data_IF_223295340836
#
_entry.id   IF_223295340836
#
_cell.length_a   1.000
_cell.length_b   1.000
_cell.length_c   1.000
_cell.angle_alpha   90.00
_cell.angle_beta   90.00
_cell.angle_gamma   90.00
#
_symmetry.space_group_name_H-M   'P 1'
#
loop_
_entity.id
_entity.type
_entity.pdbx_description
1 polymer ?
#
# COMPACT_ATOMS: atom_id res chain seq x y z
N UNK A 1 9.62 -45.11 -16.96
CA UNK A 1 8.98 -45.25 -17.15
C UNK A 1 7.64 -44.45 -15.92
N UNK A 2 7.41 -43.35 -16.32
CA UNK A 2 6.12 -43.07 -15.12
C UNK A 2 5.13 -42.92 -15.35
N UNK A 3 4.49 -43.30 -14.71
CA UNK A 3 2.69 -43.18 -14.98
C UNK A 3 2.24 -42.26 -14.51
N UNK A 4 2.14 -40.93 -15.56
CA UNK A 4 1.01 -39.97 -15.03
C UNK A 4 -0.47 -40.11 -14.74
N UNK A 5 -0.56 -39.53 -13.90
CA UNK A 5 -2.07 -40.09 -12.84
C UNK A 5 -2.59 -38.15 -13.52
N UNK A 6 -3.91 -38.77 -15.08
CA UNK A 6 -4.48 -37.53 -15.49
C UNK A 6 -5.44 -36.96 -14.25
N UNK A 7 -5.49 -35.67 -13.19
CA UNK A 7 -7.03 -35.61 -12.82
C UNK A 7 -7.74 -35.12 -13.56
N UNK A 8 -8.90 -35.53 -14.39
CA UNK A 8 -9.71 -35.30 -15.14
C UNK A 8 -10.52 -34.16 -13.69
N UNK A 9 -10.58 -32.54 -13.80
CA UNK A 9 -11.67 -31.84 -13.02
C UNK A 9 -12.67 -31.85 -13.37
N UNK A 10 -14.27 -32.48 -13.09
CA UNK A 10 -15.47 -33.05 -13.64
C UNK A 10 -16.06 -31.46 -13.17
N UNK A 11 -15.96 -30.50 -13.44
CA UNK A 11 -17.17 -29.00 -12.87
C UNK A 11 -18.26 -29.20 -13.99
N UNK A 12 -19.29 -29.96 -13.02
CA UNK A 12 -20.39 -30.07 -13.52
C UNK A 12 -21.12 -28.77 -13.47
N UNK A 13 -21.14 -28.04 -14.35
CA UNK A 13 -22.26 -27.03 -14.68
C UNK A 13 -23.87 -26.78 -15.01
N UNK A 14 -24.57 -26.55 -13.97
CA UNK A 14 -26.20 -26.81 -13.93
C UNK A 14 -26.44 -25.04 -13.86
N UNK A 15 -26.17 -24.45 -15.36
CA UNK A 15 -27.16 -22.76 -15.30
C UNK A 15 -28.78 -23.16 -15.88
N UNK A 16 -29.57 -23.14 -15.16
CA UNK A 16 -31.15 -22.92 -15.46
C UNK A 16 -31.98 -21.56 -14.35
N UNK A 17 -31.49 -20.91 -14.12
CA UNK A 17 -31.72 -19.93 -13.63
C UNK A 17 -31.99 -18.68 -14.57
N UNK A 18 -33.68 -18.27 -14.51
CA UNK A 18 -34.12 -17.14 -15.16
C UNK A 18 -33.32 -16.00 -14.74
N UNK A 19 -32.36 -14.86 -15.84
CA UNK A 19 -31.92 -13.66 -15.23
C UNK A 19 -32.56 -13.70 -13.94
N UNK A 20 -32.16 -13.15 -13.27
CA UNK A 20 -32.69 -12.70 -11.77
C UNK A 20 -32.78 -11.03 -12.29
N UNK A 21 -33.79 -10.40 -12.24
CA UNK A 21 -34.13 -8.89 -12.73
C UNK A 21 -34.17 -8.44 -11.31
N UNK A 22 -34.22 -6.87 -11.55
CA UNK A 22 -33.64 -6.03 -10.31
C UNK A 22 -34.90 -5.04 -9.90
N UNK A 23 -35.04 -4.77 -9.02
CA UNK A 23 -36.60 -4.46 -8.96
C UNK A 23 -36.24 -2.86 -7.37
N UNK A 24 -36.81 -1.92 -7.36
CA UNK A 24 -36.75 -0.73 -6.52
C UNK A 24 -37.32 -1.83 -5.03
N UNK A 25 -36.30 -1.28 -4.10
CA UNK A 25 -36.65 -2.31 -2.64
C UNK A 25 -35.36 -3.43 -2.49
N UNK A 26 -34.85 -3.57 -3.47
CA UNK A 26 -33.77 -4.46 -3.76
C UNK A 26 -32.47 -4.31 -2.96
N UNK A 27 -31.82 -4.85 -2.15
CA UNK A 27 -30.17 -4.49 -1.59
C UNK A 27 -29.78 -5.49 -2.73
N UNK A 28 -29.01 -4.64 -3.20
CA UNK A 28 -27.77 -4.81 -4.00
C UNK A 28 -26.50 -4.87 -3.99
N UNK A 29 -25.08 -5.66 -4.37
CA UNK A 29 -23.74 -5.12 -4.55
C UNK A 29 -23.20 -4.63 -5.58
N UNK A 30 -22.23 -3.30 -5.41
CA UNK A 30 -21.61 -2.59 -6.28
C UNK A 30 -20.12 -2.73 -5.94
N UNK A 31 -19.43 -3.70 -6.19
CA UNK A 31 -17.82 -3.58 -5.99
C UNK A 31 -16.97 -2.99 -6.39
N UNK A 32 -17.02 -2.01 -7.68
CA UNK A 32 -16.73 -0.88 -8.01
C UNK A 32 -16.78 0.24 -6.96
N UNK A 33 -18.12 0.52 -6.18
CA UNK A 33 -18.23 1.57 -5.25
C UNK A 33 -17.81 1.19 -4.15
N UNK A 34 -18.93 0.39 -3.58
CA UNK A 34 -18.44 -0.25 -2.03
C UNK A 34 -18.68 -1.43 -2.01
N UNK A 35 -17.77 -2.41 -1.08
CA UNK A 35 -18.06 -3.43 -0.69
C UNK A 35 -19.58 -3.65 0.78
N UNK A 36 -20.39 -2.38 0.88
CA UNK A 36 -21.07 -2.74 1.62
C UNK A 36 -22.65 -2.95 0.64
N UNK A 37 -23.55 -3.08 0.89
CA UNK A 37 -24.96 -2.82 0.10
C UNK A 37 -25.18 -1.96 0.04
N UNK A 38 -25.87 -1.82 -1.28
CA UNK A 38 -26.50 -0.14 -1.80
C UNK A 38 -28.54 -0.79 -1.86
N UNK A 39 -29.55 -0.23 -1.40
CA UNK A 39 -30.69 -0.09 -1.40
C UNK A 39 -31.03 0.45 -2.79
N UNK A 40 -31.41 -0.14 -3.77
CA UNK A 40 -31.55 0.17 -5.12
C UNK A 40 -32.99 0.91 -5.47
N UNK A 41 -33.41 1.85 -5.65
CA UNK A 41 -34.64 2.94 -5.67
C UNK A 41 -35.08 2.98 -6.60
N UNK A 42 -36.28 3.90 -7.11
CA UNK A 42 -37.01 4.07 -8.46
C UNK A 42 -35.99 5.76 -8.41
N UNK A 43 -36.06 6.34 -10.06
CA UNK A 43 -35.31 7.08 -10.33
C UNK A 43 -36.01 8.43 -9.53
N UNK A 44 -35.11 9.47 -8.42
CA UNK A 44 -36.10 10.30 -7.81
C UNK A 44 -36.54 11.64 -8.59
N UNK A 45 -35.55 11.27 -9.64
CA UNK A 45 -36.46 13.09 -10.51
C UNK A 45 -37.52 12.39 -11.85
N UNK A 46 -38.01 11.04 -11.88
CA UNK A 46 -39.20 10.50 -12.13
C UNK A 46 -38.79 10.96 -13.70
N UNK A 47 -38.08 11.04 -14.30
CA UNK A 47 -38.19 11.13 -15.54
C UNK A 47 -37.80 9.80 -16.65
N UNK A 48 -37.24 8.64 -15.77
CA UNK A 48 -37.07 7.47 -16.96
C UNK A 48 -37.26 6.52 -16.06
N UNK A 49 -38.37 5.14 -16.21
CA UNK A 49 -38.73 4.07 -15.59
C UNK A 49 -36.99 3.43 -15.55
N UNK A 50 -36.60 3.28 -14.09
CA UNK A 50 -34.94 3.25 -14.65
C UNK A 50 -34.94 2.89 -12.62
N UNK A 51 -33.89 2.43 -12.28
CA UNK A 51 -33.48 1.95 -11.04
C UNK A 51 -32.28 2.49 -10.34
N UNK A 52 -32.09 3.22 -9.17
CA UNK A 52 -31.27 4.22 -8.84
C UNK A 52 -30.70 3.40 -8.14
N UNK A 53 -29.15 3.48 -7.90
CA UNK A 53 -28.40 3.41 -6.50
C UNK A 53 -27.65 5.43 -6.39
N UNK A 54 -27.63 5.53 -5.53
CA UNK A 54 -26.67 6.53 -4.79
C UNK A 54 -25.50 6.56 -4.35
N UNK A 55 -24.81 7.01 -4.58
CA UNK A 55 -23.17 6.86 -3.95
C UNK A 55 -22.67 8.36 -4.15
N UNK A 56 -22.26 9.10 -2.86
CA UNK A 56 -21.09 10.18 -2.73
C UNK A 56 -21.99 11.70 -3.30
N UNK A 57 -23.24 11.44 -3.55
CA UNK A 57 -24.10 12.70 -4.14
C UNK A 57 -24.83 12.20 -5.31
N UNK A 58 -23.97 11.45 -5.85
CA UNK A 58 -24.05 10.68 -7.37
C UNK A 58 -24.95 9.83 -7.58
N UNK A 59 -25.81 9.85 -8.54
CA UNK A 59 -26.84 8.77 -8.79
C UNK A 59 -26.48 8.27 -10.09
N UNK A 60 -26.33 6.37 -10.22
CA UNK A 60 -26.12 6.03 -10.93
C UNK A 60 -27.01 5.12 -11.52
N UNK A 61 -27.87 4.92 -13.15
CA UNK A 61 -29.28 4.35 -13.18
C UNK A 61 -29.08 3.07 -14.21
N UNK A 62 -29.91 2.75 -13.67
CA UNK A 62 -29.70 0.81 -14.47
C UNK A 62 -31.18 0.33 -15.17
N UNK A 63 -30.94 -0.32 -15.88
CA UNK A 63 -32.42 -1.22 -16.34
C UNK A 63 -32.75 -2.06 -15.38
N UNK A 64 -34.21 -2.52 -15.71
CA UNK A 64 -34.92 -3.73 -14.73
C UNK A 64 -33.75 -5.30 -14.75
N UNK A 65 -32.40 -5.54 -15.55
CA UNK A 65 -31.45 -6.50 -15.91
C UNK A 65 -30.84 -6.11 -15.18
N UNK A 66 -30.39 -4.83 -14.44
CA UNK A 66 -29.17 -4.29 -13.90
C UNK A 66 -28.29 -3.66 -14.69
N UNK A 67 -28.13 -3.78 -15.93
CA UNK A 67 -27.18 -2.74 -16.94
C UNK A 67 -27.02 -1.51 -16.72
N UNK A 68 -25.96 -0.90 -16.84
CA UNK A 68 -26.02 0.67 -16.44
C UNK A 68 -26.34 1.41 -17.39
N UNK A 69 -27.28 2.57 -17.39
CA UNK A 69 -27.93 3.75 -18.44
C UNK A 69 -27.30 4.80 -18.04
N UNK A 70 -26.48 5.50 -18.79
CA UNK A 70 -26.13 6.65 -19.06
C UNK A 70 -27.06 7.62 -18.89
N UNK A 71 -26.59 8.77 -17.45
CA UNK A 71 -27.54 9.55 -16.99
C UNK A 71 -27.82 10.56 -18.28
N UNK A 72 -26.75 11.24 -18.74
CA UNK A 72 -26.36 11.89 -19.86
C UNK A 72 -25.42 12.01 -21.06
N UNK A 73 -25.25 12.04 -22.10
CA UNK A 73 -24.46 11.84 -23.21
C UNK A 73 -22.91 12.65 -23.10
N UNK A 74 -22.51 13.00 -22.04
CA UNK A 74 -21.46 14.01 -22.10
C UNK A 74 -20.64 13.28 -21.17
N UNK A 75 -20.83 12.96 -19.61
CA UNK A 75 -20.05 13.39 -18.37
C UNK A 75 -20.03 12.05 -17.44
N UNK A 76 -20.39 10.82 -17.71
CA UNK A 76 -19.43 9.92 -16.66
C UNK A 76 -18.74 9.08 -17.92
N UNK A 77 -17.77 9.10 -17.58
CA UNK A 77 -16.55 8.61 -18.06
C UNK A 77 -16.54 7.12 -18.65
N UNK A 78 -15.47 6.49 -18.70
CA UNK A 78 -15.94 5.06 -18.67
C UNK A 78 -16.50 3.90 -18.00
N UNK A 79 -16.46 4.69 -16.49
CA UNK A 79 -16.87 4.06 -15.42
C UNK A 79 -18.58 3.81 -15.36
N UNK A 80 -18.83 2.21 -15.53
CA UNK A 80 -20.11 1.47 -15.87
C UNK A 80 -19.80 0.74 -14.25
N UNK A 81 -20.53 0.94 -12.96
CA UNK A 81 -20.22 -0.10 -12.29
C UNK A 81 -21.60 -1.20 -12.62
N UNK A 82 -20.94 -2.19 -12.47
CA UNK A 82 -21.54 -3.50 -12.13
C UNK A 82 -22.82 -3.72 -11.23
N UNK A 83 -23.83 -4.39 -11.45
CA UNK A 83 -25.10 -4.74 -9.97
C UNK A 83 -24.74 -6.38 -10.39
N UNK A 84 -25.13 -6.47 -8.99
CA UNK A 84 -24.93 -8.14 -8.27
C UNK A 84 -26.49 -7.90 -7.28
N UNK A 85 -27.20 -9.19 -7.44
CA UNK A 85 -28.14 -9.19 -6.16
C UNK A 85 -26.93 -9.84 -4.84
N UNK A 86 -27.53 -9.09 -3.99
CA UNK A 86 -27.29 -8.93 -2.52
C UNK A 86 -27.13 -10.66 -1.96
N UNK A 87 -26.96 -11.53 -2.38
CA UNK A 87 -27.39 -13.48 -2.07
C UNK A 87 -25.95 -13.51 -1.17
N UNK A 88 -25.84 -14.57 -0.38
CA UNK A 88 -24.83 -15.11 0.46
C UNK A 88 -23.48 -15.56 -0.60
N UNK A 89 -23.70 -15.73 -1.57
CA UNK A 89 -23.00 -16.56 -2.35
C UNK A 89 -22.02 -15.32 -3.26
N UNK A 90 -22.82 -14.64 -3.38
CA UNK A 90 -22.45 -13.23 -4.21
C UNK A 90 -21.86 -12.28 -3.26
N UNK A 91 -21.91 -11.97 -1.72
CA UNK A 91 -20.91 -11.55 -0.95
C UNK A 91 -20.02 -12.19 -0.58
N UNK A 92 -20.23 -13.30 -0.65
CA UNK A 92 -18.89 -14.09 -0.33
C UNK A 92 -17.50 -14.21 -1.59
N UNK A 93 -18.09 -14.01 -2.90
CA UNK A 93 -17.43 -13.86 -3.86
C UNK A 93 -17.13 -12.38 -3.72
N UNK A 94 -17.72 -11.41 -3.34
CA UNK A 94 -16.80 -10.20 -3.89
C UNK A 94 -16.23 -9.77 -2.65
N UNK A 95 -16.41 -10.18 -1.28
CA UNK A 95 -15.58 -10.27 -0.13
C UNK A 95 -14.33 -11.74 -0.63
N UNK A 96 -14.23 -12.21 -1.34
CA UNK A 96 -12.89 -12.99 -1.88
C UNK A 96 -12.36 -12.13 -3.10
N UNK A 97 -12.89 -11.38 -4.02
CA UNK A 97 -12.52 -10.96 -4.74
C UNK A 97 -11.71 -9.53 -4.29
N UNK A 98 -12.95 -8.74 -4.04
CA UNK A 98 -12.65 -7.46 -3.40
C UNK A 98 -12.09 -6.99 -1.90
N UNK A 99 -12.66 -7.93 -0.66
CA UNK A 99 -11.83 -8.35 0.47
C UNK A 99 -10.88 -8.35 0.88
N UNK A 100 -10.25 -8.74 -0.12
CA UNK A 100 -8.71 -9.24 -0.37
C UNK A 100 -8.25 -8.11 -0.72
N UNK A 101 -8.78 -7.00 -1.34
CA UNK A 101 -8.22 -5.80 -1.79
C UNK A 101 -8.47 -4.69 -0.95
N UNK A 102 -9.07 -5.08 0.24
CA UNK A 102 -9.46 -3.50 1.48
C UNK A 102 -9.36 -4.24 2.42
N UNK A 103 -9.09 -5.78 2.58
CA UNK A 103 -8.60 -6.40 3.77
C UNK A 103 -7.18 -6.80 3.65
N UNK A 104 -6.36 -6.81 2.71
CA UNK A 104 -5.37 -6.81 2.61
C UNK A 104 -4.29 -5.72 2.52
N UNK A 105 -4.94 -4.32 2.47
CA UNK A 105 -4.86 -3.34 2.98
C UNK A 105 -5.44 -2.56 4.43
N UNK A 106 -6.19 -3.18 4.53
CA UNK A 106 -5.88 -3.74 6.51
C UNK A 106 -4.14 -3.85 6.47
N UNK A 107 -3.66 -2.82 6.76
CA UNK A 107 -2.39 -2.52 7.58
C UNK A 107 -2.28 -4.39 8.24
N UNK A 108 -1.76 -5.33 7.88
CA UNK A 108 -1.37 -6.42 8.34
C UNK A 108 -0.35 -5.90 9.90
N UNK A 109 -1.23 -5.37 11.02
CA UNK A 109 -0.29 -5.18 12.10
C UNK A 109 -0.37 -6.83 11.88
N UNK A 110 0.92 -7.34 11.83
CA UNK A 110 1.94 -8.30 12.17
C UNK A 110 1.69 -8.61 13.51
N UNK A 111 0.90 -9.46 14.19
CA UNK A 111 0.80 -9.20 15.75
C UNK A 111 1.87 -9.85 16.09
N UNK A 112 3.07 -9.34 16.65
CA UNK A 112 4.18 -9.98 17.35
C UNK A 112 3.47 -10.44 18.38
N UNK A 113 3.45 -11.57 18.34
CA UNK A 113 3.00 -12.19 19.40
C UNK A 113 3.65 -12.29 20.79
N UNK A 114 4.19 -11.39 21.54
CA UNK A 114 5.15 -11.15 23.03
C UNK A 114 4.42 -11.97 24.20
N UNK A 115 3.85 -13.00 23.93
CA UNK A 115 3.02 -14.07 25.08
C UNK A 115 3.92 -14.87 25.56
N UNK A 116 5.37 -15.04 24.67
CA UNK A 116 6.50 -16.02 25.60
C UNK A 116 7.61 -15.10 25.42
N UNK A 117 8.57 -15.49 26.21
CA UNK A 117 9.67 -14.93 26.09
C UNK A 117 10.63 -15.46 25.15
N UNK A 118 9.91 -15.07 23.62
CA UNK A 118 11.34 -15.50 22.89
C UNK A 118 12.02 -14.70 22.29
N UNK A 119 13.68 -14.47 22.66
CA UNK A 119 14.27 -13.70 22.60
C UNK A 119 14.20 -12.25 21.52
N UNK A 120 12.92 -12.38 20.98
CA UNK A 120 13.08 -11.48 19.87
C UNK A 120 11.92 -10.60 19.75
N UNK A 121 12.31 -9.14 20.65
CA UNK A 121 11.47 -7.98 20.76
C UNK A 121 12.02 -7.30 19.35
N UNK A 122 10.42 -7.33 18.42
CA UNK A 122 10.58 -6.64 16.84
C UNK A 122 10.51 -5.10 17.15
N UNK A 123 11.81 -4.58 16.37
CA UNK A 123 11.44 -3.22 16.21
C UNK A 123 10.89 -2.74 15.30
N UNK A 124 9.59 -2.22 15.43
CA UNK A 124 8.49 -1.41 14.16
C UNK A 124 9.34 0.15 13.60
N UNK A 125 9.96 -0.43 13.01
CA UNK A 125 10.71 0.88 11.88
C UNK A 125 9.65 1.05 10.56
N UNK A 126 9.53 2.58 10.22
CA UNK A 126 9.02 2.51 8.62
C UNK A 126 9.89 1.86 7.68
N UNK A 127 9.35 1.73 6.46
CA UNK A 127 10.26 1.26 5.83
C UNK A 127 10.48 2.55 4.88
N UNK A 128 10.12 3.65 5.11
CA UNK A 128 10.93 5.29 4.84
C UNK A 128 11.96 5.64 5.35
N UNK A 129 11.90 5.69 7.11
CA UNK A 129 12.64 5.76 8.05
C UNK A 129 14.04 4.98 7.60
N UNK A 130 13.88 3.13 7.48
CA UNK A 130 15.04 2.43 7.59
C UNK A 130 15.67 3.30 6.33
N UNK A 131 15.40 3.17 5.04
CA UNK A 131 15.45 3.73 3.77
C UNK A 131 16.57 4.77 3.63
N UNK A 132 15.83 6.24 4.70
CA UNK A 132 16.67 7.07 4.89
C UNK A 132 17.57 6.91 5.63
N UNK A 133 18.05 6.00 6.42
CA UNK A 133 19.08 5.83 7.68
C UNK A 133 20.10 5.11 6.66
N UNK A 134 19.49 4.10 5.94
CA UNK A 134 21.10 3.28 4.73
C UNK A 134 21.07 4.18 3.78
N UNK A 135 20.44 5.28 2.61
CA UNK A 135 20.82 6.45 2.38
C UNK A 135 22.08 7.12 3.08
N UNK A 136 21.50 7.57 4.51
CA UNK A 136 22.65 8.67 4.77
C UNK A 136 24.00 7.67 5.10
N UNK A 137 23.79 6.47 6.01
CA UNK A 137 25.13 5.69 6.09
C UNK A 137 25.54 5.32 4.64
N UNK A 138 24.97 4.83 3.63
CA UNK A 138 25.57 5.19 2.38
C UNK A 138 26.92 6.29 2.04
N UNK A 139 25.42 7.20 1.78
CA UNK A 139 26.16 8.65 1.40
C UNK A 139 27.67 8.60 1.88
N UNK A 140 27.44 8.63 3.71
CA UNK A 140 28.64 8.73 4.42
C UNK A 140 29.94 7.89 4.42
N UNK A 141 29.25 6.49 4.02
CA UNK A 141 30.41 5.83 3.22
C UNK A 141 31.48 6.21 2.28
N UNK A 142 30.52 6.45 1.15
CA UNK A 142 31.09 7.04 0.07
C UNK A 142 32.32 8.43 0.15
N UNK A 143 31.50 9.69 0.94
CA UNK A 143 32.29 10.57 1.24
C UNK A 143 33.78 10.07 2.19
N UNK A 144 33.56 9.05 3.30
CA UNK A 144 34.75 9.01 4.11
C UNK A 144 35.95 8.13 3.00
N UNK A 145 35.15 7.50 2.37
CA UNK A 145 36.16 7.11 1.09
C UNK A 145 36.91 8.07 -0.12
N UNK A 146 36.18 9.33 -0.25
CA UNK A 146 36.57 10.22 -1.02
C UNK A 146 37.59 11.19 -0.35
N UNK A 147 37.29 11.51 1.10
CA UNK A 147 38.17 11.93 1.87
C UNK A 147 39.39 11.45 1.93
N UNK A 148 39.20 9.89 2.42
CA UNK A 148 40.68 9.16 2.04
C UNK A 148 41.72 8.74 0.97
N UNK A 149 41.13 9.49 -0.16
CA UNK A 149 41.31 9.89 -1.56
C UNK A 149 42.23 11.33 -1.47
N UNK A 150 41.58 11.97 -0.95
CA UNK A 150 42.05 13.76 -1.27
C UNK A 150 43.32 13.85 0.37
N UNK A 151 43.45 13.06 1.35
CA UNK A 151 43.99 13.41 2.48
C UNK A 151 45.46 12.24 1.72
N UNK A 152 45.06 10.99 1.05
CA UNK A 152 46.43 10.44 -0.03
C UNK A 152 46.98 11.60 -0.76
N UNK A 153 46.34 11.85 -1.74
CA UNK A 153 46.69 12.71 -2.54
C UNK A 153 47.45 14.08 -2.39
N UNK A 154 47.24 14.57 -0.82
CA UNK A 154 47.92 15.91 -0.12
C UNK A 154 49.46 15.04 0.56
N UNK A 155 49.37 13.35 0.84
CA UNK A 155 50.25 13.07 1.84
C UNK A 155 51.02 12.55 0.44
N UNK A 156 51.13 12.41 -0.38
CA UNK A 156 52.06 12.03 -1.46
C UNK A 156 52.49 13.39 -2.75
N UNK A 157 52.32 14.15 -1.96
CA UNK A 157 52.53 15.63 -2.85
C UNK A 157 51.54 15.62 -4.49
N UNK A 158 50.84 14.80 -4.21
CA UNK A 158 50.47 14.72 -5.77
C UNK A 158 49.18 16.18 -5.79
N UNK A 159 49.42 17.19 -5.44
CA UNK A 159 48.93 18.47 -5.73
C UNK A 159 49.63 19.38 -5.23
N UNK A 160 49.51 21.18 -5.34
CA UNK A 160 50.14 21.92 -5.56
C UNK A 160 49.78 22.84 -3.82
N UNK A 161 50.43 23.16 -3.19
CA UNK A 161 50.24 23.18 -1.94
C UNK A 161 49.28 24.28 -1.58
N UNK A 162 48.55 25.27 -2.30
CA UNK A 162 47.56 25.94 -2.17
C UNK A 162 46.75 25.43 -2.64
N UNK A 163 46.42 24.38 -3.13
CA UNK A 163 44.83 23.35 -3.37
C UNK A 163 45.40 22.52 -2.64
N UNK A 164 46.50 21.85 -1.97
CA UNK A 164 46.45 20.90 -0.88
C UNK A 164 46.03 22.01 0.40
N UNK A 165 45.68 23.11 0.78
CA UNK A 165 45.06 23.72 1.99
C UNK A 165 43.92 23.74 1.55
N UNK A 166 43.64 24.13 0.47
CA UNK A 166 41.75 24.16 0.08
C UNK A 166 41.24 22.76 0.18
N UNK A 167 41.81 21.04 -0.51
CA UNK A 167 41.61 19.94 -0.37
C UNK A 167 41.55 19.78 1.41
N UNK A 168 42.50 20.03 2.05
CA UNK A 168 42.10 19.74 3.79
C UNK A 168 41.41 20.36 4.50
N UNK A 169 41.11 21.90 3.63
CA UNK A 169 39.50 22.70 4.37
C UNK A 169 38.07 22.10 3.59
N UNK A 170 38.18 21.42 2.70
CA UNK A 170 37.28 20.95 2.38
C UNK A 170 37.22 19.23 2.79
N UNK A 171 37.79 18.44 2.78
CA UNK A 171 37.72 17.50 3.64
C UNK A 171 37.59 17.67 4.90
N UNK A 172 38.06 18.45 6.07
CA UNK A 172 37.18 18.73 7.44
C UNK A 172 36.04 19.53 7.32
N UNK A 173 35.47 20.36 6.36
CA UNK A 173 33.87 20.90 6.53
C UNK A 173 32.98 19.47 6.28
N UNK A 174 33.39 18.77 5.43
CA UNK A 174 32.86 17.58 4.67
C UNK A 174 32.66 16.63 6.03
N UNK A 175 34.01 16.10 6.41
CA UNK A 175 33.64 15.34 8.16
C UNK A 175 32.75 16.12 8.86
N UNK A 176 32.89 17.00 9.49
CA UNK A 176 32.49 18.11 10.02
C UNK A 176 30.35 17.53 10.07
N UNK A 177 30.58 18.13 8.98
CA UNK A 177 28.91 17.96 8.50
C UNK A 177 28.61 16.04 8.32
N UNK A 178 28.89 14.96 7.84
CA UNK A 178 28.43 14.02 7.86
C UNK A 178 28.79 13.50 9.02
N UNK A 179 29.74 13.72 10.33
CA UNK A 179 29.43 13.78 11.28
C UNK A 179 28.15 13.84 12.70
N UNK A 180 27.92 15.11 11.78
CA UNK A 180 26.30 15.89 12.53
C UNK A 180 25.58 15.03 11.73
N UNK A 181 24.98 14.87 10.63
CA UNK A 181 24.00 13.86 10.16
C UNK A 181 24.30 12.53 10.55
N UNK A 182 25.27 11.65 11.18
CA UNK A 182 25.37 10.69 11.39
C UNK A 182 24.99 10.93 12.83
N UNK A 183 25.11 11.50 13.72
CA UNK A 183 24.60 11.92 15.34
C UNK A 183 23.45 12.40 15.13
N UNK A 184 22.72 12.32 14.27
CA UNK A 184 21.53 13.07 14.30
C UNK A 184 20.72 11.81 13.64
N UNK A 185 21.37 10.81 13.07
CA UNK A 185 20.39 9.44 12.46
C UNK A 185 20.66 8.43 13.78
N UNK A 186 21.82 8.71 14.30
CA UNK A 186 22.02 7.59 15.41
C UNK A 186 20.89 8.09 17.05
N UNK A 187 21.29 9.15 16.83
CA UNK A 187 19.84 10.02 18.00
C UNK A 187 18.17 9.36 17.40
N UNK A 188 18.32 9.05 16.37
CA UNK A 188 16.78 8.89 15.60
C UNK A 188 16.07 7.09 16.28
N UNK A 189 17.77 6.55 15.93
CA UNK A 189 17.46 5.27 16.26
C UNK A 189 17.30 4.90 17.56
N UNK A 190 18.37 5.79 18.30
CA UNK A 190 17.76 5.31 19.84
C UNK A 190 16.59 6.15 20.59
N UNK A 191 15.94 6.71 19.62
CA UNK A 191 14.68 7.32 20.13
C UNK A 191 13.74 6.17 19.77
N UNK A 192 14.10 5.58 18.46
CA UNK A 192 12.93 4.55 18.03
C UNK A 192 13.28 3.27 19.10
N UNK A 193 14.78 3.06 19.54
CA UNK A 193 14.91 1.77 20.60
C UNK A 193 14.52 2.21 21.58
N UNK A 194 13.95 3.63 21.89
CA UNK A 194 13.94 4.11 23.67
C UNK A 194 12.04 3.67 23.71
N UNK A 195 11.64 3.38 22.79
CA UNK A 195 10.27 3.46 22.55
C UNK A 195 10.15 1.50 22.82
N UNK A 196 10.93 0.66 22.99
CA UNK A 196 11.70 -0.56 23.45
C UNK A 196 11.87 -1.21 24.52
N UNK A 197 11.67 -2.29 24.76
CA UNK A 197 12.55 -2.62 26.20
C UNK A 197 13.64 -2.24 26.74
N UNK A 198 14.76 -2.26 25.68
CA UNK A 198 15.85 -2.13 24.79
C UNK A 198 16.26 -0.47 25.65
N UNK A 199 15.17 0.71 25.21
CA UNK A 199 15.36 1.69 26.18
C UNK A 199 15.15 1.64 27.25
N UNK A 200 14.92 0.53 28.11
CA UNK A 200 14.91 0.55 29.58
C UNK A 200 16.34 0.14 30.57
N UNK A 201 17.00 -0.39 30.02
CA UNK A 201 18.34 -0.62 30.60
C UNK A 201 18.86 0.87 31.47
N UNK A 202 18.69 0.38 32.63
CA UNK A 202 18.95 1.60 33.27
C UNK A 202 17.91 1.87 34.84
N UNK A 203 17.38 0.44 35.33
CA UNK A 203 16.93 0.40 36.52
C UNK A 203 16.44 -1.13 37.17
#
# INVERSE_FOLDING_TARGET
MGNSIRTTSNTQTTTNSTPATFKAGDSVLCPSLSNSPFLLTNDPYGKRNKLTLEFEGSYFYYDGNGYFVRASDRETGDFQPSLYHNTPANQQAINTLYGGSLSAQIKQRTVIDITEADDDEVVVMSAFDLSDIACDIEGTAIVISDIGKLLALIHYEKIEADTAISMARLTHDATVTWFELLNNQLGSIKETLATTRYGKEGK
#
